data_IF_509683841302
#
_entry.id   IF_509683841302
#
_cell.length_a   1.000
_cell.length_b   1.000
_cell.length_c   1.000
_cell.angle_alpha   90.00
_cell.angle_beta   90.00
_cell.angle_gamma   90.00
#
_symmetry.space_group_name_H-M   'P 1'
#
loop_
_entity.id
_entity.type
_entity.pdbx_description
1 polymer ?
#
# COMPACT_ATOMS: atom_id res chain seq x y z
N UNK A 1 -2.94 -29.04 3.17
CA UNK A 1 -4.08 -27.26 3.90
C UNK A 1 -4.43 -26.54 2.60
N UNK A 2 -5.58 -26.28 2.63
CA UNK A 2 -6.69 -25.14 1.53
C UNK A 2 -5.74 -23.78 2.35
N UNK A 3 -5.11 -22.70 1.45
CA UNK A 3 -5.07 -21.41 1.92
C UNK A 3 -6.24 -20.38 2.14
N UNK A 4 -6.47 -20.40 3.85
CA UNK A 4 -7.65 -19.74 4.29
C UNK A 4 -7.05 -18.90 4.44
N UNK A 5 -8.16 -17.45 5.15
CA UNK A 5 -8.03 -15.99 4.93
C UNK A 5 -7.54 -15.79 6.43
N UNK A 6 -8.11 -16.71 6.87
CA UNK A 6 -7.70 -16.69 8.52
C UNK A 6 -6.03 -17.30 9.18
N UNK A 7 -5.37 -17.92 8.34
CA UNK A 7 -4.15 -18.48 8.74
C UNK A 7 -3.14 -18.06 7.77
N UNK A 8 -2.79 -17.18 7.55
CA UNK A 8 -1.77 -16.18 6.76
C UNK A 8 -1.26 -15.48 7.15
N UNK A 9 0.15 -15.11 6.84
CA UNK A 9 1.15 -14.36 7.10
C UNK A 9 0.66 -12.85 5.98
N UNK A 10 0.56 -12.29 6.39
CA UNK A 10 0.01 -10.85 6.10
C UNK A 10 1.26 -9.83 5.73
N UNK A 11 1.47 -9.27 5.01
CA UNK A 11 2.21 -7.81 4.78
C UNK A 11 1.65 -6.65 5.79
N UNK A 12 1.90 -6.16 6.50
CA UNK A 12 1.17 -5.22 7.38
C UNK A 12 1.81 -3.83 7.25
N UNK A 13 3.58 -4.01 6.94
CA UNK A 13 4.18 -2.79 6.79
C UNK A 13 5.07 -2.48 6.02
N UNK A 14 5.93 -1.87 5.06
CA UNK A 14 7.05 -2.02 4.29
C UNK A 14 8.05 -1.23 5.65
N UNK A 15 9.06 -1.88 6.02
CA UNK A 15 10.01 -1.76 7.25
C UNK A 15 11.00 -0.21 6.92
N UNK A 16 11.40 0.37 5.37
CA UNK A 16 11.05 1.70 5.56
C UNK A 16 10.83 2.44 5.76
N UNK A 17 9.19 2.47 5.92
CA UNK A 17 7.73 3.29 6.61
C UNK A 17 8.21 2.98 8.18
N UNK A 18 8.39 2.58 8.90
CA UNK A 18 8.30 1.88 10.34
C UNK A 18 9.08 2.91 11.06
N UNK A 19 8.86 3.13 12.39
CA UNK A 19 9.77 4.27 12.87
C UNK A 19 10.18 3.34 14.34
N UNK A 20 11.10 2.98 14.74
CA UNK A 20 11.86 2.11 16.04
C UNK A 20 11.05 2.34 17.14
N UNK A 21 11.14 3.90 17.34
CA UNK A 21 11.44 4.55 18.47
C UNK A 21 10.30 4.70 18.54
N UNK A 22 8.76 4.17 18.05
CA UNK A 22 7.54 4.45 18.84
C UNK A 22 6.50 3.57 18.44
N UNK A 23 5.34 3.00 18.93
CA UNK A 23 4.29 2.19 18.14
C UNK A 23 3.53 2.31 17.35
N UNK A 24 3.31 1.45 16.15
CA UNK A 24 1.74 1.86 15.17
C UNK A 24 1.13 1.03 14.77
N UNK A 25 -0.18 1.41 15.12
CA UNK A 25 -1.44 1.00 14.17
C UNK A 25 -1.61 0.21 12.87
N UNK A 26 -2.15 -0.79 13.00
CA UNK A 26 -2.59 -1.19 11.54
C UNK A 26 -3.81 -2.21 12.40
N UNK A 27 -4.81 -2.25 11.20
CA UNK A 27 -5.66 -2.96 11.28
C UNK A 27 -5.81 -4.41 10.49
N UNK A 28 -6.08 -5.23 10.86
CA UNK A 28 -5.77 -6.73 9.98
C UNK A 28 -6.92 -7.62 10.42
N UNK A 29 -7.93 -8.14 9.37
CA UNK A 29 -9.02 -8.64 9.78
C UNK A 29 -9.84 -8.32 10.47
N UNK A 30 -10.39 -6.89 10.97
CA UNK A 30 -11.08 -6.49 11.95
C UNK A 30 -10.10 -6.04 13.07
N UNK A 31 -9.00 -6.78 13.06
CA UNK A 31 -8.47 -6.49 14.33
C UNK A 31 -7.32 -5.52 14.22
N UNK A 32 -7.43 -4.68 15.51
CA UNK A 32 -5.97 -3.98 15.72
C UNK A 32 -5.10 -4.18 16.24
N UNK A 33 -3.88 -4.25 15.56
CA UNK A 33 -2.80 -4.61 16.06
C UNK A 33 -1.90 -3.47 16.12
N UNK A 34 -0.48 -3.37 16.96
CA UNK A 34 0.37 -2.50 17.14
C UNK A 34 1.11 -3.29 17.16
N UNK A 35 2.33 -2.59 16.12
CA UNK A 35 3.06 -2.84 15.40
C UNK A 35 4.35 -1.79 15.93
N UNK A 36 5.47 -2.68 16.78
CA UNK A 36 6.67 -2.38 17.78
C UNK A 36 8.14 -2.75 17.77
N UNK A 37 8.88 -1.86 17.99
CA UNK A 37 10.77 -2.28 18.08
C UNK A 37 10.40 -2.98 19.23
N UNK A 38 10.86 -4.17 19.45
CA UNK A 38 11.33 -4.77 20.76
C UNK A 38 13.20 -4.89 20.42
N UNK A 39 13.38 -3.51 21.22
CA UNK A 39 15.11 -3.46 20.98
C UNK A 39 15.58 -4.23 22.46
N UNK A 40 15.46 -4.71 23.29
CA UNK A 40 15.75 -6.35 24.24
C UNK A 40 16.20 -7.31 22.99
N UNK A 41 14.76 -7.54 22.12
CA UNK A 41 15.08 -8.95 21.43
C UNK A 41 14.97 -8.39 20.01
N UNK A 42 16.17 -7.34 19.67
CA UNK A 42 16.43 -7.15 18.31
C UNK A 42 15.54 -6.82 17.55
N UNK A 43 14.22 -6.92 17.43
CA UNK A 43 13.02 -7.33 16.49
C UNK A 43 11.71 -6.33 16.54
N UNK A 44 11.49 -6.45 14.89
CA UNK A 44 9.38 -5.76 15.27
C UNK A 44 8.61 -6.91 15.85
N UNK A 45 7.84 -6.64 16.91
CA UNK A 45 6.67 -7.47 17.18
C UNK A 45 5.56 -6.84 16.94
N UNK A 46 4.24 -7.40 16.80
CA UNK A 46 3.33 -6.92 16.65
C UNK A 46 2.45 -7.81 17.64
N UNK A 47 1.26 -7.28 18.50
CA UNK A 47 0.70 -7.56 19.16
C UNK A 47 -1.21 -7.30 19.27
N UNK A 48 -1.96 -7.96 19.42
CA UNK A 48 -3.34 -6.98 19.87
C UNK A 48 -3.05 -5.53 20.25
N UNK A 49 -3.70 -4.88 19.47
CA UNK A 49 -4.17 -3.50 19.90
C UNK A 49 -4.84 -2.98 21.77
N UNK A 50 -4.98 -3.82 22.45
CA UNK A 50 -5.90 -3.66 23.35
C UNK A 50 -4.70 -3.79 24.85
N UNK A 51 -4.78 -3.16 25.75
CA UNK A 51 -4.01 -3.42 27.05
C UNK A 51 -4.41 -4.47 27.41
N UNK A 52 -4.52 -5.71 28.22
CA UNK A 52 -5.38 -6.48 29.23
C UNK A 52 -5.76 -5.89 30.80
N UNK A 53 -5.28 -4.91 30.57
CA UNK A 53 -5.69 -4.15 32.42
C UNK A 53 -6.93 -3.48 31.98
N UNK A 54 -7.06 -2.51 31.09
CA UNK A 54 -8.59 -1.74 30.48
C UNK A 54 -8.94 -1.22 29.46
N UNK A 55 -8.20 -1.84 28.58
CA UNK A 55 -8.39 -2.12 27.15
C UNK A 55 -8.28 -1.08 26.24
N UNK A 56 -7.27 -0.22 26.64
CA UNK A 56 -7.06 1.40 26.09
C UNK A 56 -5.51 0.29 25.06
N UNK A 57 -6.08 1.01 23.44
CA UNK A 57 -4.71 0.69 22.75
C UNK A 57 -3.64 0.80 22.95
N UNK A 58 -2.57 0.02 22.83
CA UNK A 58 -1.19 0.14 22.89
C UNK A 58 -0.49 1.04 22.07
N UNK A 59 -1.02 1.16 20.70
CA UNK A 59 -0.47 1.63 19.99
C UNK A 59 -0.79 3.18 20.26
N UNK A 60 -1.26 3.58 21.08
CA UNK A 60 -1.05 5.43 21.37
C UNK A 60 0.02 5.16 22.77
N UNK A 61 0.78 4.08 22.98
CA UNK A 61 1.72 3.78 24.17
C UNK A 61 3.39 4.53 23.65
N UNK A 62 3.94 3.85 24.31
CA UNK A 62 5.47 4.49 23.56
C UNK A 62 6.15 3.19 24.27
N UNK A 63 7.18 3.31 23.65
CA UNK A 63 8.79 2.41 23.78
C UNK A 63 9.61 3.27 24.73
N UNK A 64 9.10 2.39 26.22
CA UNK A 64 9.96 2.97 27.55
C UNK A 64 11.57 2.94 27.42
N UNK A 65 12.45 2.99 28.53
CA UNK A 65 13.70 3.40 28.47
C UNK A 65 14.03 2.15 28.48
N UNK A 66 13.60 0.70 28.87
CA UNK A 66 14.09 -0.65 28.81
C UNK A 66 13.84 -1.36 27.13
N UNK A 67 13.04 -0.18 26.61
CA UNK A 67 12.79 -0.67 25.32
C UNK A 67 11.55 -1.98 24.96
N UNK A 68 10.63 -1.60 26.06
CA UNK A 68 9.54 -2.36 26.16
C UNK A 68 8.45 -1.49 25.79
N UNK A 69 7.00 -2.68 25.52
CA UNK A 69 6.05 -1.67 25.16
C UNK A 69 5.54 -1.29 26.35
N UNK A 70 5.17 0.08 26.64
CA UNK A 70 4.69 0.76 27.60
C UNK A 70 3.06 1.46 26.95
N UNK A 71 2.10 0.73 28.09
CA UNK A 71 0.60 1.69 27.74
C UNK A 71 0.66 2.98 28.49
N UNK A 72 -0.13 3.57 27.79
CA UNK A 72 -0.32 5.27 27.60
C UNK A 72 -1.04 5.44 29.09
N UNK A 73 -2.07 4.38 29.43
CA UNK A 73 -2.86 4.87 30.46
C UNK A 73 -2.42 4.49 32.27
N UNK A 74 -2.00 3.68 32.61
CA UNK A 74 -1.24 2.93 33.68
C UNK A 74 0.41 2.36 33.75
N UNK A 75 1.23 2.83 32.72
CA UNK A 75 2.45 2.62 32.60
C UNK A 75 3.09 1.20 32.57
N UNK A 76 1.74 0.07 32.25
CA UNK A 76 1.92 -0.93 32.63
C UNK A 76 2.78 -1.42 31.65
N UNK A 77 4.32 -2.19 31.32
CA UNK A 77 5.19 -2.61 30.39
C UNK A 77 4.76 -3.75 29.45
N UNK A 78 5.26 -3.86 28.65
CA UNK A 78 5.50 -5.56 28.27
C UNK A 78 7.06 -5.73 26.85
N UNK A 79 7.21 -6.74 27.30
CA UNK A 79 8.41 -7.12 26.44
C UNK A 79 7.72 -7.86 25.24
N UNK A 80 8.89 -8.34 23.99
CA UNK A 80 8.35 -8.90 23.18
C UNK A 80 7.28 -9.96 22.83
N UNK A 81 7.48 -10.85 24.18
CA UNK A 81 6.79 -12.11 24.01
C UNK A 81 5.18 -11.74 24.42
N UNK A 82 4.65 -10.60 25.30
CA UNK A 82 3.69 -9.84 25.25
C UNK A 82 3.81 -10.14 27.24
N UNK A 83 4.80 -10.71 27.50
CA UNK A 83 4.76 -11.24 29.23
C UNK A 83 5.04 -9.47 29.74
N UNK A 84 3.74 -9.03 30.76
CA UNK A 84 4.10 -8.03 31.72
C UNK A 84 5.36 -7.92 32.53
N UNK A 85 5.95 -6.87 32.61
CA UNK A 85 7.59 -6.83 32.94
C UNK A 85 7.38 -5.77 33.90
N UNK A 86 6.65 -4.45 34.13
CA UNK A 86 6.61 -4.00 34.81
C UNK A 86 5.07 -3.47 35.15
N UNK A 87 4.53 -3.24 36.60
CA UNK A 87 3.34 -2.57 36.93
C UNK A 87 3.81 -1.27 38.10
N UNK A 88 3.62 0.04 37.72
CA UNK A 88 4.27 1.07 38.08
C UNK A 88 3.51 0.69 39.44
N UNK A 89 1.86 0.61 39.71
CA UNK A 89 0.96 0.66 40.60
C UNK A 89 1.37 -0.49 41.96
N UNK A 90 2.56 -1.52 41.54
CA UNK A 90 2.12 -3.19 42.17
C UNK A 90 3.33 -2.40 43.23
N UNK A 91 2.55 -2.92 44.73
CA UNK A 91 3.64 -2.66 45.60
C UNK A 91 4.75 -3.90 45.91
N UNK A 92 6.14 -3.47 46.52
CA UNK A 92 7.10 -4.96 46.72
C UNK A 92 6.66 -6.36 46.94
N UNK A 93 6.72 -7.18 46.53
CA UNK A 93 6.36 -8.46 46.66
C UNK A 93 5.00 -9.71 46.46
N UNK A 94 4.26 -8.39 45.77
CA UNK A 94 3.19 -8.64 45.35
C UNK A 94 3.76 -9.37 44.02
N UNK A 95 2.96 -10.19 43.36
CA UNK A 95 2.82 -10.76 42.10
C UNK A 95 1.60 -11.24 41.15
N UNK A 96 2.18 -10.16 40.18
CA UNK A 96 0.83 -10.41 39.01
C UNK A 96 0.55 -12.00 38.78
N UNK A 97 -0.58 -12.02 38.48
CA UNK A 97 -1.37 -13.25 37.86
C UNK A 97 -1.16 -13.25 36.75
N UNK A 98 0.06 -13.77 36.83
CA UNK A 98 0.85 -14.18 34.84
C UNK A 98 0.13 -14.19 33.87
N UNK A 99 -0.55 -14.64 33.26
CA UNK A 99 -1.50 -15.17 32.35
C UNK A 99 -2.57 -13.96 32.18
N UNK A 100 -3.34 -13.60 33.36
CA UNK A 100 -4.14 -11.97 32.66
C UNK A 100 -3.78 -10.68 32.50
N UNK A 101 -2.17 -10.44 32.77
CA UNK A 101 -1.58 -9.31 32.40
C UNK A 101 -0.74 -9.84 31.21
N UNK A 102 -0.82 -10.72 30.52
CA UNK A 102 0.25 -10.87 29.26
C UNK A 102 -1.18 -10.13 28.24
N UNK A 103 -0.15 -9.70 27.33
CA UNK A 103 -0.38 -9.31 25.57
C UNK A 103 -0.39 -10.39 24.68
N UNK A 104 -1.58 -10.56 24.02
CA UNK A 104 -1.57 -11.34 22.66
C UNK A 104 -0.63 -11.39 21.56
N UNK A 105 0.46 -11.85 21.74
CA UNK A 105 2.00 -11.49 20.91
C UNK A 105 1.44 -12.47 19.56
N UNK A 106 1.80 -11.75 18.17
CA UNK A 106 1.49 -12.49 17.00
C UNK A 106 3.00 -12.68 16.31
N UNK A 107 3.35 -13.73 15.58
CA UNK A 107 4.68 -14.13 14.82
C UNK A 107 4.41 -13.20 13.95
N UNK A 108 5.74 -12.35 14.00
CA UNK A 108 5.80 -11.50 12.75
C UNK A 108 7.36 -12.17 11.79
N UNK A 109 7.41 -11.78 10.75
CA UNK A 109 8.60 -12.25 9.68
C UNK A 109 8.92 -11.05 9.23
N UNK A 110 10.09 -11.16 8.72
CA UNK A 110 10.64 -10.39 7.66
C UNK A 110 11.19 -10.81 6.58
N UNK A 111 10.50 -9.98 5.37
CA UNK A 111 11.28 -10.78 3.90
C UNK A 111 10.81 -9.35 3.14
N UNK A 112 11.72 -9.77 1.68
CA UNK A 112 11.54 -8.62 0.49
C UNK A 112 11.38 -7.01 1.50
N UNK A 113 11.77 -6.43 2.68
CA UNK A 113 12.15 -5.25 2.81
C UNK A 113 10.11 -5.27 3.26
N UNK A 114 9.61 -6.03 3.76
CA UNK A 114 8.14 -6.11 4.16
C UNK A 114 8.31 -6.60 5.60
N UNK A 115 7.90 -6.36 6.85
CA UNK A 115 7.02 -6.50 7.50
C UNK A 115 5.84 -7.45 7.41
N UNK A 116 5.75 -9.52 7.87
CA UNK A 116 4.52 -9.58 8.17
C UNK A 116 4.31 -10.13 9.31
N UNK A 117 2.93 -10.26 9.70
CA UNK A 117 2.52 -11.15 10.76
C UNK A 117 1.37 -12.05 10.43
N UNK A 118 1.73 -12.93 11.56
CA UNK A 118 0.99 -14.40 10.97
C UNK A 118 -0.80 -13.66 12.18
N UNK A 119 -1.73 -14.13 10.87
CA UNK A 119 -3.13 -14.53 11.88
C UNK A 119 -3.70 -15.65 12.05
N UNK A 120 -3.13 -16.59 12.07
CA UNK A 120 -3.51 -18.05 12.62
C UNK A 120 -3.25 -18.22 13.88
N UNK A 121 -3.42 -19.78 14.15
CA UNK A 121 -2.15 -20.14 15.44
C UNK A 121 -1.41 -20.24 15.42
N UNK A 122 -0.35 -19.46 16.57
CA UNK A 122 0.98 -19.23 16.62
C UNK A 122 1.92 -20.64 16.51
N UNK A 123 1.78 -20.96 16.59
CA UNK A 123 2.42 -22.92 16.50
C UNK A 123 2.39 -23.39 15.06
N UNK A 124 1.55 -22.69 14.50
CA UNK A 124 1.29 -23.21 12.81
C UNK A 124 2.13 -21.95 11.78
N UNK A 125 2.45 -20.57 12.56
CA UNK A 125 3.30 -19.97 11.85
C UNK A 125 4.89 -20.55 11.35
N UNK A 126 5.02 -20.58 10.13
CA UNK A 126 6.52 -21.14 9.50
C UNK A 126 7.02 -19.13 8.93
N UNK A 127 8.09 -19.19 9.36
CA UNK A 127 8.91 -17.82 8.84
C UNK A 127 9.56 -18.26 7.58
N UNK A 128 9.83 -19.22 7.34
CA UNK A 128 10.12 -19.50 5.82
C UNK A 128 9.24 -19.78 5.33
N UNK A 129 7.75 -19.61 5.27
CA UNK A 129 6.77 -20.13 4.22
C UNK A 129 6.22 -18.53 3.75
N UNK A 130 6.89 -17.51 3.95
CA UNK A 130 6.33 -15.77 2.96
C UNK A 130 6.01 -16.12 1.95
N UNK A 131 5.04 -15.30 1.42
CA UNK A 131 4.43 -15.25 -0.04
C UNK A 131 5.46 -14.71 -0.50
N UNK A 132 6.65 -14.76 -0.77
CA UNK A 132 7.59 -13.79 -1.63
C UNK A 132 7.54 -13.61 -3.39
N UNK A 133 7.57 -12.78 -3.52
CA UNK A 133 8.09 -13.22 -5.18
C UNK A 133 9.15 -13.54 -5.78
N UNK A 134 9.31 -14.88 -6.12
CA UNK A 134 10.84 -15.43 -6.39
C UNK A 134 11.73 -15.02 -7.09
N UNK A 135 11.61 -14.13 -7.92
CA UNK A 135 12.75 -13.52 -8.82
C UNK A 135 13.49 -12.37 -8.08
N UNK A 136 12.52 -11.92 -7.04
CA UNK A 136 13.44 -10.77 -6.28
C UNK A 136 14.06 -11.28 -5.00
N UNK A 137 15.57 -11.02 -5.19
CA UNK A 137 16.17 -11.94 -4.35
C UNK A 137 16.97 -10.02 -3.37
N UNK A 138 16.93 -10.28 -2.01
CA UNK A 138 17.41 -9.17 -1.56
C UNK A 138 19.14 -9.15 -1.47
N UNK A 139 19.97 -8.68 -1.02
CA UNK A 139 20.97 -7.93 -1.70
C UNK A 139 21.75 -6.34 -0.76
N UNK A 140 21.97 -6.96 0.68
CA UNK A 140 22.43 -5.85 1.36
C UNK A 140 21.25 -4.79 1.28
N UNK A 141 21.03 -3.43 1.37
CA UNK A 141 19.90 -2.96 1.18
C UNK A 141 19.36 -2.89 0.03
N UNK A 142 19.82 -3.41 -1.06
CA UNK A 142 19.05 -3.56 -2.48
C UNK A 142 18.80 -4.84 -2.63
N UNK A 143 18.90 -4.65 -4.21
CA UNK A 143 18.18 -6.39 -4.98
C UNK A 143 19.29 -6.64 -5.46
N UNK A 144 19.37 -7.95 -5.79
CA UNK A 144 19.86 -8.75 -6.81
C UNK A 144 19.85 -8.51 -8.26
N UNK A 145 20.53 -9.00 -8.71
CA UNK A 145 20.11 -8.95 -10.36
C UNK A 145 19.92 -7.33 -11.20
N UNK A 146 20.11 -7.00 -10.38
CA UNK A 146 20.17 -5.06 -11.46
C UNK A 146 18.43 -4.59 -11.46
N UNK A 147 17.90 -5.44 -9.86
CA UNK A 147 16.76 -5.00 -10.20
C UNK A 147 16.65 -3.25 -9.56
N UNK A 148 15.74 -2.65 -9.60
CA UNK A 148 15.08 -1.89 -9.18
C UNK A 148 13.50 -1.55 -8.68
N UNK A 149 13.37 -1.33 -7.48
CA UNK A 149 11.89 -1.77 -6.82
C UNK A 149 11.35 -0.43 -6.63
N UNK A 150 10.73 0.06 -7.32
CA UNK A 150 9.47 1.42 -6.54
C UNK A 150 8.45 0.52 -6.15
N UNK A 151 7.99 0.76 -4.76
CA UNK A 151 7.06 0.50 -3.60
C UNK A 151 6.21 1.79 -3.40
N UNK A 152 4.72 1.25 -3.36
CA UNK A 152 3.74 2.03 -2.28
C UNK A 152 2.73 1.55 -1.84
N UNK A 153 1.75 1.84 -1.17
CA UNK A 153 0.92 1.28 -0.29
C UNK A 153 -0.47 2.40 -0.56
N UNK A 154 -1.54 1.83 -0.29
CA UNK A 154 -3.06 2.90 -0.14
C UNK A 154 -3.89 1.83 0.89
N UNK A 155 -4.21 2.43 1.74
CA UNK A 155 -5.66 2.10 2.32
C UNK A 155 -6.68 2.47 1.14
N UNK A 156 -7.39 0.98 0.21
CA UNK A 156 -9.00 1.36 -0.60
C UNK A 156 -9.63 1.21 0.06
N UNK A 157 -10.85 1.97 -0.08
CA UNK A 157 -11.90 1.58 0.13
C UNK A 157 -13.08 0.56 -0.30
N UNK A 158 -12.00 -0.35 -0.79
CA UNK A 158 -12.67 -1.78 -1.53
C UNK A 158 -12.47 -2.86 -0.87
N UNK A 159 -13.32 -4.22 -0.84
CA UNK A 159 -12.54 -5.39 -0.35
C UNK A 159 -11.46 -6.01 -1.16
N UNK A 160 -10.49 -6.61 -0.42
CA UNK A 160 -9.42 -7.23 -1.08
C UNK A 160 -9.97 -7.95 -2.03
N UNK A 161 -10.63 -8.63 -2.31
CA UNK A 161 -11.25 -9.42 -3.47
C UNK A 161 -11.13 -8.28 -4.82
N UNK A 162 -12.18 -7.67 -4.69
CA UNK A 162 -12.50 -6.67 -5.36
C UNK A 162 -11.17 -5.65 -6.28
N UNK A 163 -10.01 -5.82 -5.22
CA UNK A 163 -8.71 -5.03 -5.82
C UNK A 163 -8.21 -6.22 -6.68
N UNK A 164 -8.27 -7.47 -5.89
CA UNK A 164 -7.31 -8.49 -6.64
C UNK A 164 -8.14 -9.06 -7.98
N UNK A 165 -9.64 -9.04 -8.40
CA UNK A 165 -10.01 -9.00 -9.55
C UNK A 165 -9.56 -7.79 -10.48
N UNK A 166 -9.56 -6.53 -9.93
CA UNK A 166 -9.29 -5.41 -10.81
C UNK A 166 -7.52 -5.58 -11.35
N UNK A 167 -6.72 -5.26 -10.11
CA UNK A 167 -5.29 -5.84 -10.65
C UNK A 167 -5.14 -7.27 -11.56
N UNK A 168 -5.80 -7.97 -11.39
CA UNK A 168 -5.97 -9.12 -12.12
C UNK A 168 -6.23 -9.08 -13.77
N UNK A 169 -7.08 -8.26 -13.68
CA UNK A 169 -7.67 -7.80 -14.90
C UNK A 169 -7.19 -6.99 -16.06
N UNK A 170 -6.17 -7.24 -16.70
CA UNK A 170 -5.50 -6.15 -17.46
C UNK A 170 -6.07 -5.18 -18.68
N UNK A 171 -7.48 -5.94 -18.92
CA UNK A 171 -8.27 -5.78 -20.03
C UNK A 171 -8.94 -3.73 -19.80
N UNK A 172 -9.24 -3.51 -18.66
CA UNK A 172 -9.40 -1.99 -18.37
C UNK A 172 -8.21 -1.18 -18.52
N UNK A 173 -7.12 -1.78 -18.56
CA UNK A 173 -5.82 -0.47 -18.27
C UNK A 173 -5.61 0.41 -19.26
N UNK A 174 -6.31 0.21 -20.76
CA UNK A 174 -6.07 1.14 -21.52
C UNK A 174 -7.37 2.29 -21.95
N UNK A 175 -8.30 2.16 -20.96
CA UNK A 175 -9.23 2.49 -20.84
C UNK A 175 -9.62 3.89 -19.82
N UNK A 176 -9.73 2.73 -18.40
CA UNK A 176 -9.78 3.53 -17.22
C UNK A 176 -8.34 3.99 -17.01
N UNK A 177 -7.58 3.78 -16.95
CA UNK A 177 -6.01 4.73 -17.23
C UNK A 177 -5.30 5.13 -17.79
N UNK A 178 -6.34 5.49 -19.20
CA UNK A 178 -6.20 6.56 -20.12
C UNK A 178 -5.46 7.68 -19.88
N UNK A 179 -4.61 8.16 -19.91
CA UNK A 179 -4.02 9.57 -20.07
C UNK A 179 -3.02 9.51 -18.90
N UNK A 180 -3.19 8.56 -17.90
CA UNK A 180 -2.05 7.80 -17.04
C UNK A 180 -1.08 7.56 -17.40
N UNK A 181 -0.99 5.54 -17.13
CA UNK A 181 -0.37 4.42 -17.67
C UNK A 181 -0.91 3.48 -18.55
N UNK A 182 -2.39 4.10 -19.59
CA UNK A 182 -2.80 3.74 -21.17
C UNK A 182 -3.24 4.37 -21.53
N UNK A 183 -3.25 3.80 -22.65
CA UNK A 183 -3.85 4.65 -23.66
C UNK A 183 -5.30 4.02 -24.50
N UNK A 184 -6.23 4.27 -25.11
CA UNK A 184 -7.24 3.43 -25.19
C UNK A 184 -6.93 3.16 -26.80
N UNK A 185 -6.36 3.80 -27.77
CA UNK A 185 -5.40 3.53 -28.67
C UNK A 185 -5.15 1.56 -28.61
N UNK A 186 -4.32 1.81 -27.41
CA UNK A 186 -3.43 0.62 -27.20
C UNK A 186 -4.24 -0.67 -26.63
N UNK A 187 -5.51 -0.56 -26.55
CA UNK A 187 -6.86 -1.83 -26.40
C UNK A 187 -6.43 -2.90 -28.11
N UNK A 188 -6.13 -4.10 -27.20
CA UNK A 188 -6.46 -5.24 -27.97
C UNK A 188 -7.02 -6.44 -27.63
N UNK A 189 -7.30 -7.99 -28.18
CA UNK A 189 -7.86 -9.18 -27.65
C UNK A 189 -6.43 -9.39 -26.09
N UNK A 190 -7.12 -9.89 -24.75
CA UNK A 190 -6.26 -10.30 -24.36
C UNK A 190 -6.75 -12.16 -24.37
N UNK A 191 -5.61 -12.61 -24.91
CA UNK A 191 -5.74 -13.92 -25.56
C UNK A 191 -4.37 -14.78 -24.42
N UNK A 192 -5.17 -14.82 -22.89
CA UNK A 192 -4.40 -15.54 -21.91
C UNK A 192 -5.00 -16.72 -21.53
N UNK A 193 -3.93 -17.70 -21.29
CA UNK A 193 -4.84 -19.36 -21.20
C UNK A 193 -4.15 -19.29 -19.75
N UNK A 194 -4.94 -19.97 -18.80
CA UNK A 194 -4.50 -20.17 -17.43
C UNK A 194 -3.56 -21.63 -18.29
N UNK A 195 -2.24 -21.89 -17.20
CA UNK A 195 -1.50 -23.10 -17.26
C UNK A 195 -1.28 -24.04 -16.16
N UNK A 196 -2.40 -23.70 -14.76
CA UNK A 196 -1.96 -23.86 -13.80
C UNK A 196 -3.33 -23.19 -12.94
N UNK A 197 -4.21 -24.00 -12.02
CA UNK A 197 -5.25 -23.55 -11.28
C UNK A 197 -5.21 -24.82 -10.58
N UNK A 198 -5.22 -24.38 -9.10
CA UNK A 198 -5.52 -25.49 -8.05
C UNK A 198 -5.42 -24.62 -6.54
N UNK A 199 -5.64 -25.26 -5.36
CA UNK A 199 -5.84 -24.42 -4.13
C UNK A 199 -5.10 -23.48 -3.60
N UNK A 200 -3.64 -23.41 -4.16
CA UNK A 200 -3.00 -22.03 -4.17
C UNK A 200 -2.76 -21.11 -5.16
N UNK A 201 -3.88 -21.33 -6.18
CA UNK A 201 -3.95 -19.98 -6.82
C UNK A 201 -3.96 -20.46 -7.97
N UNK A 202 -3.46 -19.90 -9.16
CA UNK A 202 -3.24 -19.87 -10.49
C UNK A 202 -1.92 -19.14 -11.18
N UNK A 203 -1.68 -19.40 -12.27
CA UNK A 203 -0.84 -19.18 -13.06
C UNK A 203 -1.40 -19.25 -14.78
N UNK A 204 -1.05 -17.82 -15.19
CA UNK A 204 -1.77 -18.16 -17.08
C UNK A 204 -0.82 -17.10 -17.52
N UNK A 205 -0.35 -17.67 -18.69
CA UNK A 205 0.22 -17.05 -19.73
C UNK A 205 -0.34 -16.19 -21.17
N UNK A 206 0.23 -15.02 -21.31
CA UNK A 206 -0.17 -14.48 -22.68
C UNK A 206 0.76 -14.59 -23.51
N UNK A 207 0.74 -14.98 -25.07
CA UNK A 207 2.12 -14.81 -25.79
C UNK A 207 2.25 -13.87 -26.18
N UNK A 208 1.52 -12.86 -26.25
CA UNK A 208 1.44 -11.37 -26.97
C UNK A 208 1.24 -10.28 -26.25
N UNK A 209 1.26 -10.31 -25.15
CA UNK A 209 1.31 -9.34 -23.65
C UNK A 209 0.20 -8.45 -24.04
N UNK A 210 -0.03 -6.85 -23.46
CA UNK A 210 -1.00 -5.94 -23.43
C UNK A 210 -0.29 -5.10 -24.66
N UNK A 211 0.77 -5.03 -25.36
CA UNK A 211 0.89 -4.02 -26.24
C UNK A 211 1.57 -5.20 -27.46
N UNK A 212 0.74 -5.53 -28.52
CA UNK A 212 1.26 -6.44 -29.60
C UNK A 212 2.40 -5.57 -30.60
N UNK A 213 3.54 -6.42 -30.38
CA UNK A 213 4.75 -6.26 -31.09
C UNK A 213 5.56 -5.01 -30.21
N UNK A 214 5.10 -4.60 -29.27
CA UNK A 214 5.65 -3.90 -28.19
C UNK A 214 6.38 -4.09 -26.97
N UNK A 215 5.19 -4.70 -26.15
CA UNK A 215 5.17 -5.47 -24.51
C UNK A 215 5.98 -6.83 -25.12
N UNK A 216 6.78 -7.85 -24.80
CA UNK A 216 6.50 -9.49 -25.32
C UNK A 216 5.44 -9.92 -24.03
N UNK A 217 5.96 -11.56 -24.41
CA UNK A 217 4.63 -12.12 -23.32
C UNK A 217 4.50 -11.62 -22.29
N UNK A 218 3.23 -11.83 -21.47
CA UNK A 218 3.01 -11.84 -20.04
C UNK A 218 2.72 -12.80 -19.31
N UNK A 219 3.48 -13.47 -17.99
CA UNK A 219 3.14 -14.06 -16.86
C UNK A 219 2.32 -13.79 -16.53
N UNK A 220 1.36 -14.11 -15.73
CA UNK A 220 0.66 -13.85 -14.38
C UNK A 220 0.49 -14.71 -13.56
N UNK A 221 0.56 -14.33 -12.30
CA UNK A 221 0.30 -15.29 -11.12
C UNK A 221 -0.60 -14.73 -10.09
N UNK A 222 -1.16 -15.73 -9.47
CA UNK A 222 -2.05 -15.62 -8.24
C UNK A 222 -1.61 -16.57 -7.50
N UNK A 223 -0.97 -15.94 -6.36
CA UNK A 223 -0.82 -16.83 -4.66
C UNK A 223 -1.79 -16.62 -3.93
N UNK A 224 -2.36 -17.48 -3.75
CA UNK A 224 -3.35 -17.31 -2.62
C UNK A 224 -3.15 -16.77 -1.49
N UNK A 225 -4.24 -16.49 -0.67
CA UNK A 225 -5.08 -15.51 -0.90
C UNK A 225 -4.67 -13.73 -1.10
N UNK A 226 -3.99 -13.95 -1.14
CA UNK A 226 -3.53 -12.10 -1.17
C UNK A 226 -2.97 -11.23 -2.38
N UNK A 227 -1.64 -12.50 -3.10
CA UNK A 227 -0.48 -11.81 -3.17
C UNK A 227 -1.11 -12.03 -5.58
N UNK A 228 -0.56 -11.31 -6.14
CA UNK A 228 -0.58 -11.54 -7.48
C UNK A 228 0.45 -10.60 -8.29
N UNK A 229 1.24 -11.24 -8.96
CA UNK A 229 1.92 -10.23 -10.05
C UNK A 229 1.63 -10.70 -11.57
N UNK A 230 2.20 -9.74 -12.51
CA UNK A 230 2.49 -10.06 -13.54
C UNK A 230 3.73 -9.75 -14.26
N UNK A 231 4.81 -10.78 -14.64
CA UNK A 231 5.63 -10.22 -15.51
C UNK A 231 5.70 -10.36 -16.80
N UNK A 232 6.46 -8.92 -17.08
CA UNK A 232 6.26 -8.56 -18.65
C UNK A 232 7.69 -8.23 -19.12
N UNK A 233 8.65 -9.25 -20.29
CA UNK A 233 9.41 -8.63 -20.97
C UNK A 233 9.20 -7.83 -21.96
N UNK A 234 9.45 -6.38 -21.88
CA UNK A 234 9.42 -5.91 -23.13
C UNK A 234 10.52 -5.55 -24.02
N UNK A 235 10.66 -5.73 -24.90
CA UNK A 235 11.63 -6.35 -26.12
C UNK A 235 12.09 -5.58 -26.32
N UNK A 236 13.87 -5.78 -25.69
CA UNK A 236 14.80 -4.59 -26.33
C UNK A 236 14.63 -3.33 -25.05
N UNK A 237 13.96 -3.27 -24.06
CA UNK A 237 13.92 -2.21 -23.28
C UNK A 237 14.21 -2.79 -21.64
N UNK A 238 13.16 -3.66 -20.93
CA UNK A 238 13.11 -3.84 -19.17
C UNK A 238 12.15 -5.28 -19.43
N UNK A 239 12.41 -5.73 -18.25
CA UNK A 239 11.66 -6.79 -17.99
C UNK A 239 10.55 -5.89 -15.95
N UNK A 240 9.49 -5.75 -16.44
CA UNK A 240 8.72 -5.16 -15.73
C UNK A 240 7.85 -5.98 -14.86
N UNK A 241 7.43 -6.09 -13.85
CA UNK A 241 6.80 -6.16 -12.56
C UNK A 241 6.01 -5.72 -12.09
N UNK A 242 4.45 -6.07 -12.07
CA UNK A 242 3.44 -5.13 -11.44
C UNK A 242 3.53 -6.48 -9.94
N UNK A 243 3.41 -5.96 -8.81
CA UNK A 243 3.16 -6.81 -7.75
C UNK A 243 2.63 -6.45 -7.10
N UNK A 244 0.79 -7.11 -6.46
CA UNK A 244 0.24 -6.61 -5.60
C UNK A 244 0.11 -7.80 -4.33
N UNK A 245 -0.08 -6.95 -2.96
CA UNK A 245 -0.59 -7.86 -1.93
C UNK A 245 -2.03 -6.77 -1.95
N UNK A 246 -3.02 -7.61 -1.61
CA UNK A 246 -4.38 -7.15 -1.18
C UNK A 246 -4.43 -7.93 -0.03
N UNK A 247 -4.62 -6.79 1.14
CA UNK A 247 -4.90 -7.27 2.54
C UNK A 247 -6.24 -6.73 3.21
N UNK A 248 -7.00 -7.68 3.73
CA UNK A 248 -8.06 -7.74 4.54
C UNK A 248 -7.89 -6.53 5.42
N UNK A 249 -8.30 -5.38 5.72
CA UNK A 249 -8.50 -4.51 6.93
C UNK A 249 -9.90 -4.65 7.64
N UNK A 250 -10.95 -4.32 6.90
CA UNK A 250 -12.15 -4.50 7.43
C UNK A 250 -12.66 -4.47 6.37
N UNK A 251 -14.29 -5.04 6.30
CA UNK A 251 -15.47 -5.02 5.55
C UNK A 251 -15.41 -3.43 4.26
N UNK A 252 -15.44 -3.85 3.42
CA UNK A 252 -15.19 -2.68 2.17
C UNK A 252 -13.88 -1.81 2.23
N UNK A 253 -12.70 -2.25 3.23
CA UNK A 253 -11.63 -1.87 2.95
C UNK A 253 -10.77 -2.62 2.99
N UNK A 254 -9.29 -2.68 2.09
CA UNK A 254 -7.92 -3.33 1.97
C UNK A 254 -6.67 -2.21 2.23
N UNK A 255 -6.05 -2.69 2.75
CA UNK A 255 -4.55 -1.92 2.08
C UNK A 255 -3.69 -2.89 0.89
N UNK A 256 -3.43 -1.92 -0.27
CA UNK A 256 -2.86 -2.28 -1.33
C UNK A 256 -0.81 -2.28 -0.55
N UNK A 257 -0.50 -2.97 -0.68
CA UNK A 257 0.84 -2.94 -1.08
C UNK A 257 1.82 -3.04 -2.63
N UNK A 258 1.18 -2.32 -3.58
CA UNK A 258 2.02 -2.10 -4.79
C UNK A 258 3.50 -2.12 -5.19
N UNK A 259 4.11 -3.06 -5.50
CA UNK A 259 5.46 -3.05 -6.24
C UNK A 259 5.70 -3.01 -7.62
N UNK A 260 6.78 -2.43 -7.77
CA UNK A 260 6.94 -1.76 -9.71
C UNK A 260 8.27 -2.01 -9.36
N UNK A 261 8.93 -3.42 -9.69
CA UNK A 261 10.32 -3.96 -10.19
C UNK A 261 10.38 -4.26 -11.39
N UNK A 262 11.58 -2.98 -11.90
CA UNK A 262 12.15 -2.71 -13.31
C UNK A 262 13.76 -3.12 -13.41
N UNK A 263 13.87 -4.05 -14.36
CA UNK A 263 15.02 -4.41 -14.62
C UNK A 263 15.11 -3.90 -15.66
N UNK A 264 16.42 -2.91 -15.81
CA UNK A 264 16.45 -2.24 -17.52
C UNK A 264 17.78 -2.72 -18.36
N UNK A 265 17.89 -2.71 -19.16
CA UNK A 265 18.80 -3.19 -20.16
C UNK A 265 19.60 -1.89 -20.02
N UNK A 266 19.18 -0.69 -19.95
CA UNK A 266 20.77 0.71 -20.00
C UNK A 266 20.50 1.50 -19.06
N UNK A 267 21.41 1.82 -18.32
CA UNK A 267 22.03 2.26 -17.02
C UNK A 267 21.17 3.63 -16.73
N UNK A 268 20.94 4.87 -18.08
CA UNK A 268 20.48 6.02 -18.13
C UNK A 268 19.07 5.89 -17.88
N UNK A 269 18.30 4.97 -17.86
CA UNK A 269 16.25 4.65 -17.21
C UNK A 269 16.52 4.55 -15.58
N UNK A 270 17.71 3.08 -15.27
CA UNK A 270 17.88 2.90 -14.22
C UNK A 270 18.41 4.55 -13.16
N UNK A 271 19.49 4.81 -13.41
CA UNK A 271 19.56 5.80 -12.56
C UNK A 271 18.80 7.30 -12.73
N UNK A 272 17.40 7.84 -13.86
CA UNK A 272 16.29 8.17 -14.01
C UNK A 272 15.40 8.30 -13.04
N UNK A 273 15.43 6.90 -12.65
CA UNK A 273 14.21 6.08 -11.69
C UNK A 273 14.97 6.52 -10.23
N UNK A 274 16.44 6.05 -10.16
CA UNK A 274 16.57 6.19 -9.24
C UNK A 274 16.82 7.22 -8.49
N UNK A 275 17.00 8.29 -8.78
CA UNK A 275 16.84 9.79 -8.51
C UNK A 275 15.60 10.45 -7.83
N UNK A 276 14.42 10.00 -8.87
CA UNK A 276 13.18 10.32 -8.40
C UNK A 276 12.78 10.06 -6.91
N UNK A 277 12.58 10.97 -6.36
CA UNK A 277 11.79 10.96 -4.25
C UNK A 277 10.95 9.71 -4.61
N UNK A 278 10.73 9.36 -3.50
CA UNK A 278 9.65 8.21 -3.37
C UNK A 278 8.80 8.97 -3.58
N UNK A 279 8.13 10.04 -2.53
CA UNK A 279 6.93 10.60 -2.15
C UNK A 279 6.67 11.39 -3.82
N UNK A 280 7.66 11.81 -4.82
CA UNK A 280 6.92 12.35 -5.47
C UNK A 280 5.86 11.17 -6.43
N UNK A 281 6.84 10.06 -6.59
CA UNK A 281 6.63 8.72 -7.17
C UNK A 281 5.28 8.00 -6.67
N UNK A 282 5.03 8.39 -5.11
CA UNK A 282 3.84 8.06 -5.05
C UNK A 282 2.53 8.86 -5.86
N UNK A 283 2.54 10.49 -5.34
CA UNK A 283 2.01 10.96 -5.82
C UNK A 283 1.47 10.63 -7.36
N UNK A 284 1.73 10.42 -8.21
CA UNK A 284 1.96 9.57 -9.16
C UNK A 284 0.74 8.06 -9.46
N UNK A 285 1.43 7.10 -8.55
CA UNK A 285 0.99 5.67 -8.43
C UNK A 285 -0.37 6.25 -7.72
N UNK A 286 -1.00 7.22 -7.10
CA UNK A 286 -2.30 7.21 -6.23
C UNK A 286 -2.92 7.97 -7.39
N UNK A 287 -2.55 8.56 -8.37
CA UNK A 287 -3.43 9.12 -9.53
C UNK A 287 -3.98 7.76 -9.93
N UNK A 288 -2.92 6.99 -10.83
CA UNK A 288 -3.35 5.46 -11.38
C UNK A 288 -4.32 4.69 -10.06
N UNK A 289 -4.37 4.36 -8.44
CA UNK A 289 -5.41 4.18 -8.29
C UNK A 289 -6.51 4.50 -8.10
N UNK A 290 -7.05 6.24 -7.95
CA UNK A 290 -7.53 6.88 -8.12
C UNK A 290 -8.72 6.51 -9.21
N UNK A 291 -8.28 6.50 -10.40
CA UNK A 291 -8.75 6.56 -11.63
C UNK A 291 -9.61 5.04 -11.50
N UNK A 292 -9.35 3.67 -10.72
CA UNK A 292 -10.50 2.54 -10.04
C UNK A 292 -11.03 2.65 -9.15
N UNK A 293 -10.35 3.49 -8.16
CA UNK A 293 -11.21 3.12 -6.82
C UNK A 293 -12.83 4.07 -6.60
N UNK A 294 -12.72 5.01 -7.30
CA UNK A 294 -14.62 5.70 -7.61
C UNK A 294 -14.97 4.91 -8.30
N UNK A 295 -14.92 4.15 -9.37
CA UNK A 295 -16.03 2.94 -9.67
C UNK A 295 -16.21 1.65 -9.22
N UNK A 296 -14.70 1.23 -8.71
CA UNK A 296 -14.96 -0.07 -8.03
C UNK A 296 -15.32 -0.63 -6.69
N UNK A 297 -15.32 0.90 -5.51
CA UNK A 297 -16.18 1.28 -4.48
C UNK A 297 -17.88 0.83 -5.05
N UNK A 298 -18.39 1.79 -6.40
CA UNK A 298 -19.39 0.93 -6.75
C UNK A 298 -19.91 -0.06 -7.08
N UNK A 299 -19.18 -0.94 -8.19
CA UNK A 299 -19.27 -2.10 -8.19
C UNK A 299 -19.41 -3.21 -7.28
N UNK A 300 -18.85 -3.21 -6.05
CA UNK A 300 -18.47 -4.19 -5.21
C UNK A 300 -20.07 -4.10 -4.30
N UNK A 301 -20.47 -2.83 -4.34
CA UNK A 301 -21.93 -2.78 -3.74
C UNK A 301 -23.00 -2.99 -4.27
N UNK A 302 -22.92 -2.86 -5.67
CA UNK A 302 -24.09 -3.69 -7.05
C UNK A 302 -24.12 -5.13 -6.57
N UNK A 303 -22.22 -5.70 -7.12
CA UNK A 303 -22.84 -7.06 -6.97
C UNK A 303 -22.65 -7.84 -5.28
N UNK A 304 -22.80 -7.05 -4.31
CA UNK A 304 -23.23 -7.71 -2.55
C UNK A 304 -24.52 -7.13 -3.04
N UNK A 305 -25.03 -6.57 -3.10
CA UNK A 305 -26.67 -6.68 -3.74
C UNK A 305 -27.02 -7.33 -4.65
N UNK A 306 -26.51 -8.04 -4.96
CA UNK A 306 -26.88 -8.96 -6.36
C UNK A 306 -26.06 -10.54 -5.74
N UNK A 307 -25.79 -10.89 -4.04
CA UNK A 307 -25.68 -11.89 -3.67
C UNK A 307 -23.96 -12.31 -3.41
N UNK A 308 -23.14 -11.02 -3.82
CA UNK A 308 -21.73 -11.24 -3.92
C UNK A 308 -21.36 -12.22 -4.83
N UNK A 309 -20.28 -12.99 -4.58
CA UNK A 309 -19.24 -13.58 -5.10
C UNK A 309 -19.65 -15.35 -5.83
N UNK A 310 -20.97 -15.44 -4.96
CA UNK A 310 -21.61 -16.99 -4.82
C UNK A 310 -22.76 -16.56 -5.88
N UNK A 311 -22.78 -15.58 -6.42
CA UNK A 311 -24.08 -14.93 -7.59
C UNK A 311 -23.11 -14.21 -9.00
N UNK A 312 -22.16 -14.14 -8.75
CA UNK A 312 -21.43 -13.82 -9.93
C UNK A 312 -21.75 -13.69 -11.38
N UNK A 313 -21.63 -15.37 -11.61
CA UNK A 313 -21.98 -15.70 -13.09
C UNK A 313 -23.43 -15.16 -13.24
N UNK A 314 -24.32 -14.47 -12.51
CA UNK A 314 -25.69 -14.37 -12.59
C UNK A 314 -25.59 -12.65 -12.71
N UNK A 315 -24.54 -11.85 -11.73
CA UNK A 315 -24.72 -10.28 -11.45
C UNK A 315 -23.74 -9.73 -12.27
N UNK A 316 -23.26 -10.73 -13.79
CA UNK A 316 -22.05 -10.11 -15.10
C UNK A 316 -21.58 -10.89 -15.73
N UNK A 317 -21.66 -10.25 -17.10
CA UNK A 317 -21.21 -11.39 -17.46
C UNK A 317 -19.98 -11.00 -18.36
N UNK A 318 -18.91 -12.41 -18.73
CA UNK A 318 -17.88 -12.66 -19.29
C UNK A 318 -17.69 -13.28 -20.11
N UNK A 319 -17.78 -12.54 -21.40
CA UNK A 319 -17.89 -13.25 -22.48
C UNK A 319 -16.80 -13.55 -23.23
N UNK A 320 -15.64 -13.07 -22.79
CA UNK A 320 -14.58 -12.94 -23.93
C UNK A 320 -13.44 -14.10 -22.84
N UNK A 321 -12.08 -14.06 -24.03
CA UNK A 321 -11.21 -14.58 -23.26
C UNK A 321 -10.20 -13.51 -22.33
N UNK A 322 -10.25 -12.08 -22.27
CA UNK A 322 -10.12 -11.68 -21.72
C UNK A 322 -10.13 -11.86 -20.05
N UNK A 323 -11.40 -12.34 -19.58
CA UNK A 323 -12.79 -13.01 -18.41
C UNK A 323 -11.94 -13.75 -17.98
N UNK A 324 -10.89 -14.12 -18.25
CA UNK A 324 -10.00 -15.85 -18.00
C UNK A 324 -9.42 -15.76 -16.08
N UNK A 325 -8.83 -14.49 -15.94
CA UNK A 325 -8.52 -14.17 -14.75
C UNK A 325 -9.64 -13.96 -13.99
N UNK A 326 -10.28 -13.73 -14.31
CA UNK A 326 -11.84 -12.98 -12.92
C UNK A 326 -12.55 -14.17 -13.10
N UNK A 327 -12.55 -15.57 -14.32
CA UNK A 327 -13.27 -16.81 -13.91
C UNK A 327 -12.53 -17.63 -12.88
N UNK A 328 -10.84 -17.63 -13.44
CA UNK A 328 -10.24 -18.24 -12.42
C UNK A 328 -10.12 -17.79 -10.52
N UNK A 329 -10.53 -16.39 -10.59
CA UNK A 329 -10.33 -16.05 -9.11
C UNK A 329 -12.00 -16.13 -8.67
N UNK A 330 -12.86 -16.07 -9.28
CA UNK A 330 -14.12 -16.34 -8.40
C UNK A 330 -14.56 -18.08 -8.14
N UNK A 331 -14.16 -19.04 -9.33
CA UNK A 331 -14.08 -20.39 -9.24
C UNK A 331 -12.66 -20.62 -7.53
N UNK A 332 -11.71 -20.10 -8.06
CA UNK A 332 -11.45 -20.05 -6.63
C UNK A 332 -11.89 -19.51 -5.06
N UNK A 333 -12.45 -18.41 -5.79
CA UNK A 333 -13.68 -17.98 -4.16
C UNK A 333 -14.23 -18.98 -3.22
N UNK A 334 -14.86 -19.19 -4.48
CA UNK A 334 -16.35 -20.33 -4.26
C UNK A 334 -16.28 -21.51 -3.68
N UNK A 335 -14.77 -22.09 -4.10
CA UNK A 335 -14.65 -23.34 -3.67
C UNK A 335 -13.68 -22.59 -2.02
N UNK A 336 -12.81 -21.83 -1.73
CA UNK A 336 -12.63 -21.88 -0.59
C UNK A 336 -14.21 -20.91 0.70
N UNK A 337 -15.17 -21.17 0.15
CA UNK A 337 -16.56 -20.67 0.77
C UNK A 337 -16.64 -19.18 1.08
N UNK A 338 -15.67 -17.83 0.24
CA UNK A 338 -16.02 -16.83 0.06
C UNK A 338 -14.72 -16.06 0.55
N UNK A 339 -15.61 -14.65 0.69
CA UNK A 339 -14.18 -13.78 1.33
C UNK A 339 -13.78 -13.96 2.27
N UNK A 340 -13.24 -13.05 2.95
CA UNK A 340 -12.45 -12.57 4.49
C UNK A 340 -13.31 -12.42 5.64
N UNK A 341 -14.67 -11.60 4.57
CA UNK A 341 -15.81 -11.15 5.41
C UNK A 341 -16.89 -11.76 5.24
N UNK A 342 -17.01 -12.80 5.08
CA UNK A 342 -18.47 -13.38 3.81
C UNK A 342 -19.65 -13.65 5.00
N UNK A 343 -20.46 -13.07 4.85
CA UNK A 343 -21.76 -12.37 5.53
C UNK A 343 -21.78 -11.47 5.99
N UNK A 344 -21.08 -10.79 5.86
CA UNK A 344 -21.31 -9.30 6.66
C UNK A 344 -21.56 -8.31 5.46
N UNK A 345 -22.73 -6.90 5.97
CA UNK A 345 -22.81 -6.20 4.55
C UNK A 345 -21.57 -4.98 4.69
N UNK A 346 -21.11 -4.46 3.20
CA UNK A 346 -20.49 -3.49 2.99
C UNK A 346 -20.84 -2.10 3.67
N UNK A 347 -19.89 -1.22 3.98
CA UNK A 347 -20.82 0.29 4.58
C UNK A 347 -21.06 0.76 3.69
N UNK A 348 -21.93 2.20 3.89
CA UNK A 348 -22.60 2.48 3.23
C UNK A 348 -22.07 3.47 1.88
N UNK A 349 -21.81 3.58 0.62
CA UNK A 349 -21.30 4.23 -0.41
C UNK A 349 -20.95 6.08 0.02
N UNK A 350 -19.32 6.02 0.23
CA UNK A 350 -19.03 7.32 0.26
C UNK A 350 -18.68 8.33 -1.06
N UNK A 351 -18.42 9.28 -0.35
CA UNK A 351 -18.49 10.82 -1.15
C UNK A 351 -17.18 10.46 -2.30
N UNK A 352 -17.44 11.06 -3.01
CA UNK A 352 -15.85 11.17 -3.78
C UNK A 352 -14.89 11.65 -3.15
N UNK A 353 -14.89 12.72 -2.42
CA UNK A 353 -14.32 13.19 -1.22
C UNK A 353 -13.47 12.75 -0.56
N UNK A 354 -14.25 11.80 -0.05
CA UNK A 354 -13.73 10.79 1.02
C UNK A 354 -13.01 9.35 0.23
N UNK A 355 -13.60 9.52 -0.99
CA UNK A 355 -12.45 8.21 -1.62
C UNK A 355 -11.24 9.21 -1.98
N UNK A 356 -11.00 10.28 -2.72
CA UNK A 356 -10.39 11.16 -2.49
C UNK A 356 -9.12 11.60 -1.55
N UNK A 357 -9.23 10.78 -0.18
CA UNK A 357 -9.06 11.61 1.17
C UNK A 357 -6.76 10.74 0.31
N UNK A 358 -5.68 11.22 0.77
CA UNK A 358 -4.52 10.60 0.14
C UNK A 358 -3.71 10.58 2.28
N UNK A 359 -4.14 11.75 2.81
CA UNK A 359 -3.86 11.97 3.81
C UNK A 359 -4.32 10.83 4.93
N UNK A 360 -5.06 10.04 5.40
CA UNK A 360 -5.41 9.48 6.15
C UNK A 360 -5.33 7.97 5.52
N UNK A 361 -5.24 7.97 4.06
CA UNK A 361 -5.04 6.66 3.56
C UNK A 361 -3.57 6.03 3.56
N UNK A 362 -2.79 6.74 3.23
CA UNK A 362 -1.25 6.95 3.12
C UNK A 362 -0.37 7.96 3.68
N UNK A 363 -0.45 8.86 3.24
CA UNK A 363 0.24 9.73 3.34
C UNK A 363 0.95 10.08 4.97
N UNK A 364 -0.33 10.36 5.56
CA UNK A 364 0.39 10.17 7.14
C UNK A 364 1.09 8.64 7.46
N UNK A 365 0.80 7.71 7.32
CA UNK A 365 1.38 6.68 7.43
C UNK A 365 2.54 5.91 6.53
N UNK A 366 2.69 6.94 5.41
CA UNK A 366 4.22 6.83 4.88
C UNK A 366 5.31 7.73 5.35
N UNK A 367 6.40 7.24 5.31
CA UNK A 367 7.74 8.25 6.12
C UNK A 367 7.91 9.16 5.29
N UNK A 368 8.34 7.97 3.87
CA UNK A 368 8.66 9.44 3.14
C UNK A 368 7.62 11.27 2.80
N UNK A 369 6.34 10.54 2.11
CA UNK A 369 5.27 11.51 1.94
C UNK A 369 4.80 12.29 3.76
N UNK A 370 5.05 11.44 4.02
CA UNK A 370 4.96 12.78 5.94
C UNK A 370 6.10 13.64 5.86
N UNK A 371 7.31 13.36 5.74
CA UNK A 371 8.70 13.94 6.15
C UNK A 371 8.54 15.13 4.98
N UNK A 372 8.16 14.77 3.43
CA UNK A 372 7.86 15.67 2.45
C UNK A 372 6.90 16.84 2.53
N UNK A 373 5.94 16.36 2.87
CA UNK A 373 4.79 17.09 3.71
C UNK A 373 5.29 18.35 4.90
N UNK A 374 5.71 17.90 5.67
CA UNK A 374 6.61 18.23 6.93
C UNK A 374 7.33 19.70 6.28
N UNK A 375 8.22 19.26 5.44
CA UNK A 375 9.28 19.92 4.76
C UNK A 375 8.72 21.17 3.77
N UNK A 376 7.88 20.52 2.84
CA UNK A 376 6.94 21.73 2.23
C UNK A 376 5.99 22.41 2.64
N UNK A 377 6.03 22.30 3.85
CA UNK A 377 4.81 23.42 5.06
C UNK A 377 5.78 24.26 5.69
N UNK A 378 7.24 23.84 6.38
CA UNK A 378 8.51 24.39 6.96
C UNK A 378 8.68 25.21 5.67
N UNK A 379 9.04 25.15 4.65
CA UNK A 379 9.42 26.31 3.71
C UNK A 379 8.41 26.98 3.05
N UNK A 380 7.43 27.01 3.27
CA UNK A 380 6.31 27.63 2.35
C UNK A 380 6.46 29.75 2.95
N UNK A 381 6.78 29.66 4.44
CA UNK A 381 6.57 30.86 5.33
C UNK A 381 7.52 31.79 4.54
N UNK A 382 9.27 31.27 4.23
CA UNK A 382 10.08 31.73 3.70
C UNK A 382 9.78 32.09 2.43
N UNK A 383 9.25 31.08 1.71
CA UNK A 383 8.95 31.71 -0.28
C UNK A 383 8.38 32.71 0.12
N UNK A 384 6.63 32.57 0.82
CA UNK A 384 6.13 34.08 1.03
C UNK A 384 7.36 35.24 1.47
N UNK A 385 7.98 35.32 2.65
CA UNK A 385 8.71 36.00 2.98
C UNK A 385 10.11 36.46 1.89
N UNK A 386 10.43 35.53 1.11
CA UNK A 386 11.35 36.23 -0.40
C UNK A 386 10.89 36.95 -1.29
N UNK A 387 9.14 36.37 -1.56
CA UNK A 387 8.33 37.05 -2.53
C UNK A 387 8.01 38.93 -1.69
N UNK A 388 7.79 38.90 -0.74
CA UNK A 388 8.08 40.18 -0.24
C UNK A 388 9.12 40.70 0.02
N UNK A 389 10.08 40.31 0.38
CA UNK A 389 11.76 41.35 -0.50
C UNK A 389 11.70 41.36 -1.22
N UNK A 390 11.07 40.77 -2.15
CA UNK A 390 11.31 41.10 -4.17
C UNK A 390 10.47 42.37 -4.06
N UNK A 391 9.16 42.26 -3.78
CA UNK A 391 8.52 43.14 -3.94
C UNK A 391 9.22 44.50 -3.48
N UNK A 392 9.93 44.59 -2.30
CA UNK A 392 10.32 45.33 -1.59
C UNK A 392 11.65 46.10 -2.42
N UNK A 393 12.09 45.16 -3.07
CA UNK A 393 13.75 45.26 -3.94
C UNK A 393 12.87 45.99 -5.31
N UNK A 394 11.67 45.29 -5.77
CA UNK A 394 11.54 46.20 -7.14
C UNK A 394 11.10 47.33 -6.96
N UNK A 395 10.58 47.66 -5.45
CA UNK A 395 10.26 49.46 -5.45
C UNK A 395 11.17 50.33 -5.27
N UNK A 396 11.93 49.41 -4.40
CA UNK A 396 13.47 50.42 -4.07
C UNK A 396 14.46 50.75 -5.36
N UNK A 397 14.63 49.58 -6.04
CA UNK A 397 14.98 49.77 -7.39
C UNK A 397 14.88 50.48 -8.46
N UNK A 398 14.89 51.74 -8.32
CA UNK A 398 14.59 52.97 -10.06
C UNK A 398 15.80 52.61 -10.67
N UNK A 399 15.56 51.22 -11.79
CA UNK A 399 16.37 51.37 -12.50
C UNK A 399 17.60 51.05 -12.57
N UNK A 400 18.73 50.02 -11.43
CA UNK A 400 19.68 49.83 -10.30
C UNK A 400 19.81 48.25 -10.58
N UNK A 401 20.61 47.08 -10.12
CA UNK A 401 21.14 45.35 -10.14
C UNK A 401 19.88 45.51 -9.18
N UNK A 402 19.30 46.32 -8.08
CA UNK A 402 18.21 45.69 -6.93
C UNK A 402 17.22 45.34 -7.41
N UNK A 403 16.45 46.16 -8.86
CA UNK A 403 15.35 45.15 -9.57
C UNK A 403 15.55 44.05 -10.26
N UNK A 404 16.91 44.04 -10.81
CA UNK A 404 16.74 42.59 -11.45
C UNK A 404 16.96 41.50 -10.28
N UNK A 405 17.57 41.63 -9.44
CA UNK A 405 17.49 40.96 -8.26
C UNK A 405 15.62 40.44 -7.37
N UNK A 406 14.87 41.79 -7.21
CA UNK A 406 14.05 41.41 -7.25
C UNK A 406 12.80 40.68 -8.06
N UNK A 407 12.95 41.33 -9.24
CA UNK A 407 12.51 40.60 -10.36
C UNK A 407 12.59 38.81 -10.43
N UNK A 408 13.76 38.55 -10.36
CA UNK A 408 14.67 37.05 -10.44
C UNK A 408 14.28 36.19 -9.10
N UNK A 409 13.82 37.13 -7.91
CA UNK A 409 13.55 36.44 -6.85
C UNK A 409 11.69 36.38 -6.32
N UNK A 410 11.12 37.05 -7.36
CA UNK A 410 10.16 37.39 -7.63
C UNK A 410 9.80 36.26 -8.87
N UNK A 411 10.30 35.90 -9.75
CA UNK A 411 10.00 34.80 -10.52
C UNK A 411 10.40 33.25 -9.67
N UNK A 412 10.98 33.26 -9.13
CA UNK A 412 11.93 31.71 -8.46
C UNK A 412 10.82 31.53 -7.15
N UNK A 413 10.57 32.39 -6.38
CA UNK A 413 9.56 32.19 -5.43
C UNK A 413 8.12 32.12 -5.78
N UNK A 414 7.54 32.68 -6.36
CA UNK A 414 6.22 32.38 -7.52
C UNK A 414 6.50 30.60 -7.86
N UNK A 415 7.48 30.48 -8.77
CA UNK A 415 7.45 29.12 -9.75
C UNK A 415 7.83 28.27 -8.35
N UNK A 416 8.32 28.33 -7.36
CA UNK A 416 8.53 27.29 -6.09
C UNK A 416 6.59 27.33 -5.12
N UNK A 417 6.52 28.24 -5.09
CA UNK A 417 5.51 28.56 -4.52
C UNK A 417 4.20 27.49 -5.13
N UNK A 418 4.03 27.92 -6.38
CA UNK A 418 2.97 27.28 -7.16
C UNK A 418 3.64 25.79 -7.21
N UNK A 419 4.89 24.95 -6.83
CA UNK A 419 4.72 24.34 -7.50
C UNK A 419 4.56 23.22 -5.95
N UNK A 420 5.71 23.99 -4.97
CA UNK A 420 5.36 23.23 -3.75
C UNK A 420 3.33 23.03 -3.16
N UNK A 421 2.87 23.99 -3.58
CA UNK A 421 1.40 24.22 -3.59
C UNK A 421 1.07 22.69 -3.94
N UNK A 422 1.20 22.62 -5.34
CA UNK A 422 0.80 21.75 -6.09
C UNK A 422 1.07 20.32 -5.66
N UNK A 423 2.43 20.46 -4.93
CA UNK A 423 2.82 19.03 -4.04
C UNK A 423 2.22 18.27 -2.67
N UNK A 424 2.03 19.77 -2.45
CA UNK A 424 1.16 19.85 -0.53
C UNK A 424 0.05 18.90 -1.02
N UNK A 425 -1.16 20.04 -1.81
CA UNK A 425 -1.96 19.00 -2.80
C UNK A 425 -2.05 17.47 -3.04
N UNK A 426 -1.11 17.72 -3.46
CA UNK A 426 -1.02 15.92 -4.14
C UNK A 426 -0.65 15.02 -2.92
N UNK A 427 -0.28 15.48 -1.73
CA UNK A 427 -0.02 14.57 -0.52
C UNK A 427 -1.09 15.10 0.25
N UNK A 428 -2.11 15.46 -0.02
CA UNK A 428 -3.58 15.31 1.14
C UNK A 428 -4.53 14.91 -0.01
N UNK A 429 -4.82 15.46 -1.07
CA UNK A 429 -5.90 14.41 -1.91
C UNK A 429 -5.87 14.55 -3.26
N UNK A 430 -6.53 13.60 -3.88
CA UNK A 430 -6.48 13.39 -5.46
C UNK A 430 -7.35 14.15 -5.74
N UNK A 431 -7.05 14.51 -7.63
CA UNK A 431 -7.23 15.50 -8.26
C UNK A 431 -8.75 15.64 -8.75
N UNK A 432 -9.25 14.50 -8.08
CA UNK A 432 -11.06 14.76 -8.35
C UNK A 432 -11.65 14.25 -9.87
N UNK A 433 -10.98 13.54 -10.71
CA UNK A 433 -10.82 14.01 -12.28
C UNK A 433 -11.03 12.11 -12.42
N UNK A 434 -11.36 11.55 -11.38
CA UNK A 434 -11.67 10.26 -11.55
C UNK A 434 -13.12 9.09 -12.28
N UNK A 435 -13.14 8.28 -13.59
CA UNK A 435 -12.39 8.44 -14.49
C UNK A 435 -11.52 9.01 -15.02
N UNK A 436 -10.44 9.50 -15.73
CA UNK A 436 -10.08 10.67 -17.02
C UNK A 436 -10.96 10.02 -18.37
N UNK A 437 -12.22 10.18 -18.50
CA UNK A 437 -12.75 9.91 -19.58
C UNK A 437 -13.12 11.24 -20.05
N UNK A 438 -13.19 12.11 -19.87
CA UNK A 438 -13.29 13.24 -20.96
C UNK A 438 -12.52 13.40 -22.11
N UNK A 439 -13.22 13.43 -23.43
CA UNK A 439 -12.83 14.22 -24.59
C UNK A 439 -12.44 15.47 -24.49
N UNK A 440 -10.91 15.71 -24.40
CA UNK A 440 -10.71 17.28 -24.69
C UNK A 440 -10.38 17.50 -26.32
#
# INVERSE_FOLDING_TARGET
>A
MHPSWSEQWWPVAYMRDLDPTRPQRFTLLDQDLVLWWDAPGDSWRAFKDVCPHRLVPLSEGRINEAGQLECPYHGWSFDGDGTCRAIPQMGEGARSQARRTECGSLPTAIGQGLLFVWSGTASAADPAALPLVPVLKEQGDGWADGWIVQDTFRDLPMDALTLLENVLDVSHVPFTHHRTVGKRENASPVEAVIIREDSQGFEAFWQEGPRKGKLGSQDTHFQAPQLMWHDLTAKGFARILTVVYAVPISRGKCRLFARFPFQFKAVAPRVLVGLRPRWLQHIGNHKVLEDDQVFLHWQERVLEAAGGSASAEQAFVLPTSADVYVKALHRWVNRQGGGPFAGRPLPPRQDVEVLMDRYHSHTKHCRSCSVALRRIRSLRPWLWGSLWLSAVLIGAGQLSWLLWLGVTLAALSGVSLRQTSRWQRGLLVGDGQAPRNQRI
#
